data_IF_377544868579
#
_entry.id   IF_377544868579
#
_cell.length_a   1.000
_cell.length_b   1.000
_cell.length_c   1.000
_cell.angle_alpha   90.00
_cell.angle_beta   90.00
_cell.angle_gamma   90.00
#
_symmetry.space_group_name_H-M   'P 1'
#
loop_
_entity.id
_entity.type
_entity.pdbx_description
1 polymer ?
#
# COMPACT_ATOMS: atom_id res chain seq x y z
N UNK A 1 -14.85 2.66 9.92
CA UNK A 1 -16.03 2.81 10.09
C UNK A 1 -16.84 4.70 10.16
N UNK A 2 -15.72 5.35 10.50
CA UNK A 2 -16.45 6.94 10.00
C UNK A 2 -16.92 6.80 8.11
N UNK A 3 -15.87 6.11 7.33
CA UNK A 3 -16.09 6.20 5.92
C UNK A 3 -17.27 5.53 5.44
N UNK A 4 -17.94 4.28 6.24
CA UNK A 4 -19.34 3.87 5.79
C UNK A 4 -20.11 4.97 5.60
N UNK A 5 -20.54 5.74 6.94
CA UNK A 5 -21.56 6.85 6.58
C UNK A 5 -21.36 7.57 5.85
N UNK A 6 -20.40 8.42 4.92
CA UNK A 6 -19.99 9.01 4.28
C UNK A 6 -20.27 8.56 2.77
N UNK A 7 -20.70 6.94 2.22
CA UNK A 7 -20.43 6.04 1.32
C UNK A 7 -22.51 6.21 1.08
N UNK A 8 -23.02 6.79 2.41
CA UNK A 8 -24.36 6.22 2.20
C UNK A 8 -25.21 6.92 0.52
N UNK A 9 -24.31 8.18 -0.21
CA UNK A 9 -24.75 8.48 -1.37
C UNK A 9 -23.94 7.76 -2.44
N UNK A 10 -23.27 6.83 -2.51
CA UNK A 10 -22.26 5.68 -3.59
C UNK A 10 -23.53 4.61 -4.33
N UNK A 11 -23.11 4.65 -5.00
CA UNK A 11 -23.97 3.80 -5.98
C UNK A 11 -23.49 2.49 -6.17
N UNK A 12 -23.16 2.05 -4.99
CA UNK A 12 -22.43 1.00 -4.61
C UNK A 12 -23.69 -0.21 -4.42
N UNK A 13 -23.23 -1.48 -4.63
CA UNK A 13 -24.55 -2.59 -4.34
C UNK A 13 -24.24 -3.10 -2.99
N UNK A 14 -22.70 -3.32 -2.18
CA UNK A 14 -22.40 -3.09 -1.08
C UNK A 14 -21.33 -2.56 -0.38
N UNK A 15 -21.77 -2.22 0.72
CA UNK A 15 -20.50 -1.68 1.61
C UNK A 15 -20.13 -2.10 2.49
N UNK A 16 -18.69 -2.70 2.89
CA UNK A 16 -18.19 -3.11 4.06
C UNK A 16 -17.30 -2.92 4.82
N UNK A 17 -17.28 -1.94 5.64
CA UNK A 17 -16.61 -2.25 6.98
C UNK A 17 -15.24 -2.88 7.03
N UNK A 18 -14.03 -2.57 7.36
CA UNK A 18 -12.70 -3.91 7.13
C UNK A 18 -12.07 -2.89 8.44
N UNK A 19 -10.95 -4.18 9.27
CA UNK A 19 -10.33 -3.65 10.34
C UNK A 19 -8.60 -4.47 9.47
N UNK A 20 -7.36 -4.26 9.74
CA UNK A 20 -6.58 -5.03 9.95
C UNK A 20 -6.40 -6.79 10.44
N UNK A 21 -6.32 -7.11 9.46
CA UNK A 21 -6.47 -9.16 9.60
C UNK A 21 -7.95 -9.26 9.11
N UNK A 22 -8.80 -8.73 8.71
CA UNK A 22 -9.69 -9.37 8.00
C UNK A 22 -9.51 -9.79 6.67
N UNK A 23 -10.02 -11.50 6.31
CA UNK A 23 -9.84 -11.64 5.12
C UNK A 23 -11.39 -11.93 4.47
N UNK A 24 -11.36 -11.28 3.37
CA UNK A 24 -12.73 -11.19 2.44
C UNK A 24 -12.69 -11.65 0.91
N UNK A 25 -14.11 -12.06 0.71
CA UNK A 25 -14.02 -12.66 -0.89
C UNK A 25 -15.15 -11.61 -1.54
N UNK A 26 -14.96 -10.94 -2.33
CA UNK A 26 -15.60 -10.38 -3.08
C UNK A 26 -15.63 -11.16 -4.49
N UNK A 27 -16.89 -11.15 -5.07
CA UNK A 27 -16.95 -11.90 -6.31
C UNK A 27 -15.63 -13.23 -6.92
N UNK A 28 -15.39 -13.80 -5.97
CA UNK A 28 -14.30 -14.97 -6.12
C UNK A 28 -12.87 -14.72 -5.95
N UNK A 29 -12.91 -13.03 -5.52
CA UNK A 29 -11.49 -12.47 -5.38
C UNK A 29 -11.03 -12.71 -4.00
N UNK A 30 -10.01 -13.15 -3.34
CA UNK A 30 -9.59 -13.28 -1.93
C UNK A 30 -8.66 -11.74 -1.93
N UNK A 31 -9.00 -11.39 -0.56
CA UNK A 31 -8.81 -10.11 -0.10
C UNK A 31 -8.48 -9.97 1.24
N UNK A 32 -7.15 -10.05 1.65
CA UNK A 32 -6.64 -10.12 2.63
C UNK A 32 -6.42 -8.25 3.18
N UNK A 33 -6.28 -7.96 4.77
CA UNK A 33 -6.46 -6.15 5.07
C UNK A 33 -5.32 -6.92 5.78
N UNK A 34 -4.33 -5.72 5.64
CA UNK A 34 -2.87 -5.61 6.10
C UNK A 34 -2.94 -4.29 6.92
N UNK A 35 -2.57 -3.81 8.04
CA UNK A 35 -2.45 -2.34 9.22
C UNK A 35 -1.93 -1.71 7.92
N UNK A 36 -2.00 -0.31 7.92
CA UNK A 36 -1.53 0.90 7.18
C UNK A 36 -1.53 1.97 8.51
N UNK A 37 -0.49 2.70 8.49
CA UNK A 37 -0.38 3.07 9.66
C UNK A 37 0.98 4.18 9.82
N UNK A 38 1.28 5.07 9.97
CA UNK A 38 2.54 6.28 10.64
C UNK A 38 3.10 6.10 11.60
N UNK A 39 4.40 5.70 11.90
CA UNK A 39 4.72 5.50 13.21
C UNK A 39 5.93 6.69 13.57
N UNK A 40 6.05 7.92 12.70
CA UNK A 40 6.80 9.04 13.11
C UNK A 40 6.29 10.68 12.57
N UNK A 41 4.36 9.93 12.20
CA UNK A 41 3.98 11.45 11.48
C UNK A 41 2.72 11.09 12.22
N UNK A 42 2.48 12.49 12.59
CA UNK A 42 0.90 12.64 13.30
C UNK A 42 -0.65 12.32 12.65
N UNK A 43 -0.57 11.78 11.28
CA UNK A 43 -1.46 11.08 10.50
C UNK A 43 -1.44 10.38 9.96
N UNK A 44 -2.24 9.58 10.14
CA UNK A 44 -3.10 7.97 10.05
C UNK A 44 -2.21 7.40 11.04
N UNK A 45 -2.55 7.38 12.74
CA UNK A 45 -2.36 6.83 13.74
C UNK A 45 -3.01 5.50 13.76
N UNK A 46 -2.25 4.45 14.19
CA UNK A 46 -2.36 3.08 14.30
C UNK A 46 -4.12 2.39 14.40
N UNK A 47 -4.28 3.58 15.75
CA UNK A 47 -5.51 3.80 16.45
C UNK A 47 -6.34 3.48 15.61
N UNK A 48 -6.53 4.41 14.51
CA UNK A 48 -7.19 4.73 12.94
C UNK A 48 -7.37 3.28 12.82
N UNK A 49 -7.14 2.34 12.86
CA UNK A 49 -7.00 0.72 11.97
C UNK A 49 -7.41 0.79 10.67
N UNK A 50 -6.42 2.06 10.28
CA UNK A 50 -6.55 1.83 8.72
C UNK A 50 -5.91 0.79 8.16
N UNK A 51 -6.00 0.49 6.61
CA UNK A 51 -6.07 -1.01 5.76
C UNK A 51 -4.73 -0.66 4.65
N UNK A 52 -4.15 -1.14 4.39
CA UNK A 52 -3.46 -1.79 2.99
C UNK A 52 -4.56 -2.90 2.29
N UNK A 53 -4.22 -3.32 1.41
CA UNK A 53 -5.14 -4.83 0.95
C UNK A 53 -4.10 -5.98 0.01
N UNK A 54 -4.09 -6.68 -0.16
CA UNK A 54 -3.15 -8.09 -0.47
C UNK A 54 -4.94 -8.20 -1.46
N UNK A 55 -4.88 -8.27 -2.96
CA UNK A 55 -5.66 -8.85 -3.86
C UNK A 55 -5.25 -9.84 -4.66
N UNK A 56 -5.82 -10.92 -4.39
CA UNK A 56 -5.44 -12.40 -5.21
C UNK A 56 -6.19 -12.67 -6.57
N UNK A 57 -5.41 -12.23 -7.74
CA UNK A 57 -6.12 -12.27 -9.09
C UNK A 57 -5.43 -13.02 -9.33
N UNK A 58 -5.50 -14.22 -10.31
CA UNK A 58 -5.24 -15.35 -11.43
C UNK A 58 -3.88 -15.84 -10.37
N UNK A 59 -3.86 -16.05 -9.12
CA UNK A 59 -2.83 -16.79 -8.28
C UNK A 59 -1.93 -15.64 -8.24
N UNK A 60 -1.89 -14.51 -8.09
CA UNK A 60 -1.03 -13.32 -8.34
C UNK A 60 -1.86 -12.73 -7.21
N UNK A 61 -0.67 -12.44 -5.84
CA UNK A 61 -0.87 -11.66 -4.50
C UNK A 61 -0.84 -10.33 -5.01
N UNK A 62 -1.54 -9.46 -5.44
CA UNK A 62 -1.26 -7.58 -5.23
C UNK A 62 -1.46 -6.93 -4.04
N UNK A 63 0.14 -6.38 -3.42
CA UNK A 63 -0.04 -5.47 -1.88
C UNK A 63 -0.34 -4.35 -2.27
N UNK A 64 -1.76 -3.67 -2.35
CA UNK A 64 -1.47 -2.32 -2.23
C UNK A 64 -1.33 -1.95 -0.52
N UNK A 65 -0.13 -1.02 -0.33
CA UNK A 65 0.16 -0.95 1.20
C UNK A 65 -0.69 0.18 1.67
N UNK A 66 -1.17 0.86 1.21
CA UNK A 66 -2.08 1.99 1.43
C UNK A 66 -0.78 3.56 1.96
N UNK A 67 -1.77 4.02 2.50
CA UNK A 67 -0.83 5.36 3.16
C UNK A 67 -0.20 4.98 4.35
N UNK A 68 1.25 4.31 4.66
CA UNK A 68 1.81 3.78 5.75
C UNK A 68 3.38 4.28 5.56
N UNK A 69 3.88 4.44 6.70
CA UNK A 69 5.06 4.25 7.39
C UNK A 69 5.90 2.26 7.18
N UNK A 70 7.23 2.61 7.37
CA UNK A 70 7.60 1.37 7.37
C UNK A 70 7.30 0.04 8.29
N UNK A 71 6.85 -0.62 8.23
CA UNK A 71 5.94 -1.55 9.55
C UNK A 71 6.07 -2.73 9.84
N UNK A 72 6.20 -3.59 10.89
CA UNK A 72 6.56 -5.02 11.02
C UNK A 72 5.44 -5.83 10.28
N UNK A 73 4.04 -5.31 10.37
CA UNK A 73 2.93 -6.14 9.84
C UNK A 73 3.47 -6.44 8.42
N UNK A 74 4.42 -5.85 7.64
CA UNK A 74 4.69 -5.51 5.86
C UNK A 74 5.77 -7.23 5.93
N UNK A 75 6.08 -7.38 6.61
CA UNK A 75 6.82 -9.34 6.73
C UNK A 75 6.29 -10.16 6.20
N UNK A 76 4.92 -10.12 6.77
CA UNK A 76 3.98 -11.32 6.51
C UNK A 76 3.57 -11.38 5.53
N UNK A 77 3.92 -10.54 4.78
CA UNK A 77 2.77 -9.96 3.01
C UNK A 77 2.91 -10.99 2.07
N UNK A 78 3.86 -11.56 2.05
CA UNK A 78 4.49 -12.37 0.53
C UNK A 78 4.18 -12.00 -0.43
N UNK A 79 3.80 -10.73 -1.13
CA UNK A 79 2.79 -10.17 -2.31
C UNK A 79 4.29 -10.81 -3.56
N UNK A 80 3.21 -11.20 -4.72
CA UNK A 80 3.98 -10.99 -5.79
C UNK A 80 4.58 -9.42 -6.72
N UNK A 81 3.37 -8.53 -5.99
CA UNK A 81 3.25 -7.13 -7.14
C UNK A 81 3.15 -6.24 -5.44
N UNK A 82 3.75 -5.25 -5.44
CA UNK A 82 3.50 -4.36 -3.78
C UNK A 82 3.30 -2.89 -4.91
N UNK A 83 2.45 -2.10 -4.36
CA UNK A 83 2.46 -1.22 -4.46
C UNK A 83 2.68 0.16 -3.48
N UNK A 84 3.61 0.97 -3.31
CA UNK A 84 4.41 1.16 -2.35
C UNK A 84 4.70 2.76 -2.24
N UNK A 85 3.77 3.76 -1.29
CA UNK A 85 4.03 5.20 -1.77
C UNK A 85 5.44 5.54 -1.27
N UNK A 86 5.82 6.51 -2.54
CA UNK A 86 7.23 7.19 -2.17
C UNK A 86 7.64 8.75 -1.55
N UNK A 87 6.05 9.59 -1.12
CA UNK A 87 5.74 11.05 -1.15
C UNK A 87 6.81 11.97 -0.13
N UNK A 88 6.64 10.66 1.09
CA UNK A 88 7.70 11.27 2.41
C UNK A 88 6.58 12.27 3.05
N UNK A 89 5.89 12.99 2.67
CA UNK A 89 4.73 14.10 3.54
C UNK A 89 4.11 13.34 4.32
N UNK A 90 3.42 12.45 4.05
CA UNK A 90 1.85 11.98 4.65
C UNK A 90 1.95 10.32 5.15
N UNK A 91 3.28 10.07 4.56
CA UNK A 91 3.67 8.23 3.84
C UNK A 91 5.20 8.08 3.79
N UNK A 92 5.50 6.90 3.64
CA UNK A 92 7.03 6.58 3.17
C UNK A 92 7.84 7.57 2.59
N UNK A 93 8.84 8.11 2.85
CA UNK A 93 9.99 8.53 1.93
C UNK A 93 10.36 7.62 0.89
N UNK A 94 11.17 7.64 -0.45
CA UNK A 94 11.54 7.17 -1.32
C UNK A 94 12.38 6.00 -1.10
N UNK A 95 13.58 6.40 0.06
CA UNK A 95 14.32 5.54 1.23
C UNK A 95 13.67 4.59 2.25
N UNK A 96 12.86 5.38 3.13
CA UNK A 96 12.13 4.35 4.10
C UNK A 96 11.09 3.20 3.16
N UNK A 97 10.72 3.51 1.75
CA UNK A 97 10.18 3.01 1.30
C UNK A 97 10.70 1.67 0.35
N UNK A 98 12.26 1.93 0.34
CA UNK A 98 12.76 0.76 -0.88
C UNK A 98 13.71 0.13 0.63
N UNK A 99 13.78 0.85 1.51
CA UNK A 99 13.70 -0.21 2.67
C UNK A 99 12.81 -1.31 3.50
N UNK A 100 11.80 -0.72 3.16
CA UNK A 100 10.20 -1.77 3.50
C UNK A 100 10.31 -2.34 2.89
N UNK A 101 10.47 -2.77 1.36
CA UNK A 101 10.74 -3.33 -0.06
C UNK A 101 11.55 -4.31 0.26
N UNK A 102 12.91 -4.03 0.50
CA UNK A 102 14.17 -4.80 0.41
C UNK A 102 14.51 -5.69 1.79
N UNK A 103 13.74 -5.41 2.90
CA UNK A 103 14.00 -5.82 3.97
C UNK A 103 12.87 -6.70 4.68
N UNK A 104 11.15 -6.36 4.38
CA UNK A 104 10.17 -7.06 4.58
C UNK A 104 9.16 -7.06 3.74
N UNK A 105 8.99 -6.31 2.92
CA UNK A 105 7.89 -6.94 1.99
C UNK A 105 8.33 -7.68 0.26
N UNK A 106 9.41 -7.74 0.35
CA UNK A 106 10.51 -8.60 -0.18
C UNK A 106 9.61 -9.33 -1.72
N UNK A 107 8.65 -8.11 -2.83
CA UNK A 107 7.65 -9.08 -3.70
C UNK A 107 8.62 -9.67 -4.71
N UNK A 108 7.87 -10.97 -5.15
CA UNK A 108 8.48 -11.76 -6.19
C UNK A 108 8.57 -11.24 -7.32
N UNK A 109 7.86 -10.45 -7.66
CA UNK A 109 7.78 -10.28 -9.41
C UNK A 109 8.33 -8.58 -9.20
N UNK A 110 7.52 -7.61 -8.31
CA UNK A 110 7.99 -6.20 -8.94
C UNK A 110 7.13 -5.34 -8.04
N UNK A 111 8.45 -4.12 -7.96
CA UNK A 111 7.46 -3.04 -7.18
C UNK A 111 7.15 -1.59 -7.80
N UNK A 112 5.92 -1.17 -7.44
CA UNK A 112 5.69 -0.04 -7.96
C UNK A 112 5.61 0.96 -7.49
N UNK A 113 6.01 2.13 -7.68
CA UNK A 113 6.35 3.56 -6.81
C UNK A 113 5.09 4.02 -7.13
N UNK A 114 3.83 4.79 -5.73
CA UNK A 114 2.49 5.23 -5.59
C UNK A 114 2.90 6.43 -4.90
N UNK A 115 1.61 6.94 -4.51
CA UNK A 115 1.40 8.62 -4.44
C UNK A 115 2.67 8.97 -4.20
N UNK A 116 2.58 9.96 -5.66
CA UNK A 116 3.99 11.09 -5.61
C UNK A 116 3.30 12.00 -6.73
N UNK A 117 3.74 13.56 -7.18
CA UNK A 117 4.00 14.09 -8.57
C UNK A 117 2.49 14.65 -8.67
N UNK A 118 1.55 14.59 -7.87
CA UNK A 118 0.46 15.08 -7.47
C UNK A 118 0.15 16.25 -6.84
N UNK A 119 -0.67 15.62 -5.41
CA UNK A 119 -0.73 17.24 -4.24
C UNK A 119 1.01 16.71 -3.59
N UNK A 120 1.23 15.98 -3.56
CA UNK A 120 2.90 15.95 -2.56
C UNK A 120 3.91 15.06 -3.45
N UNK A 121 5.05 15.06 -2.99
CA UNK A 121 6.04 13.97 -3.90
C UNK A 121 6.42 14.31 -5.27
N UNK A 122 7.41 13.93 -5.90
CA UNK A 122 7.47 14.10 -7.44
C UNK A 122 8.00 12.94 -8.43
N UNK A 123 8.35 12.77 -9.31
CA UNK A 123 9.26 12.42 -10.26
C UNK A 123 10.45 11.61 -9.43
N UNK A 124 10.92 12.28 -9.50
CA UNK A 124 12.54 12.15 -8.50
C UNK A 124 12.06 11.23 -7.38
N UNK A 125 10.90 10.98 -6.39
CA UNK A 125 11.14 10.14 -5.32
C UNK A 125 10.52 8.94 -5.89
N UNK A 126 9.92 8.85 -7.20
CA UNK A 126 9.80 7.30 -8.05
C UNK A 126 11.31 6.81 -8.41
N UNK A 127 12.00 7.59 -9.01
CA UNK A 127 13.65 7.40 -9.32
C UNK A 127 14.04 7.25 -8.16
N UNK A 128 14.25 7.35 -7.49
CA UNK A 128 14.91 7.95 -6.17
C UNK A 128 14.68 6.30 -5.74
N UNK A 129 13.21 5.76 -5.33
CA UNK A 129 12.92 4.66 -4.79
C UNK A 129 13.65 3.40 -5.91
N UNK A 130 13.64 3.64 -7.32
CA UNK A 130 13.92 2.76 -8.37
C UNK A 130 15.50 2.32 -7.91
N UNK A 131 15.78 3.41 -7.98
CA UNK A 131 17.70 3.45 -7.44
C UNK A 131 18.06 2.50 -6.72
N UNK A 132 17.70 2.43 -5.35
CA UNK A 132 17.69 1.91 -4.09
C UNK A 132 17.14 0.45 -4.11
N UNK A 133 15.90 0.17 -4.69
CA UNK A 133 15.31 -1.01 -4.49
C UNK A 133 16.26 -1.95 -4.98
N UNK A 134 16.55 -2.96 -4.53
CA UNK A 134 17.23 -4.42 -4.66
C UNK A 134 17.00 -5.50 -5.00
N UNK A 135 15.28 -6.05 -3.97
CA UNK A 135 14.72 -7.29 -3.80
C UNK A 135 14.22 -7.75 -5.14
N UNK A 136 13.53 -6.49 -5.59
CA UNK A 136 13.00 -7.30 -7.30
C UNK A 136 13.28 -5.69 -8.09
N UNK A 137 12.87 -6.24 -9.43
CA UNK A 137 12.50 -4.87 -10.58
C UNK A 137 11.08 -4.22 -10.02
N UNK A 138 11.66 -3.01 -10.25
CA UNK A 138 10.60 -1.70 -10.10
C UNK A 138 10.34 -1.09 -11.56
N UNK A 139 9.25 -1.05 -11.45
CA UNK A 139 8.55 -0.25 -12.37
C UNK A 139 7.86 1.01 -12.51
N UNK A 140 8.18 2.20 -12.75
CA UNK A 140 7.62 3.37 -12.68
C UNK A 140 6.40 3.86 -13.62
N UNK A 141 5.15 3.76 -13.24
CA UNK A 141 3.55 3.47 -14.34
C UNK A 141 3.73 5.08 -14.72
N UNK A 142 3.78 5.06 -15.92
CA UNK A 142 3.81 6.56 -17.21
C UNK A 142 2.07 6.99 -16.39
N UNK A 143 1.91 8.39 -16.56
CA UNK A 143 0.32 8.82 -16.19
C UNK A 143 -0.21 9.78 -17.66
N UNK A 144 -1.46 9.27 -17.56
CA UNK A 144 -1.69 9.65 -19.06
C UNK A 144 -2.31 11.33 -18.58
#
# INVERSE_FOLDING_TARGET
>A
KECIDQLKNVRAAETKGVVPGDMLNVQDIPIETVAAYNTNKHFHPKADEKVGFIITLNNMRVYHTGDTDDIPEMTATEPDVALVPVSGTYVMTAEEAAKAVNEKIKPKKLAIPMHYGSIVGSEKDAVKFKELVTACPVQILERD
#
